data_IF_675101509745
#
_entry.id   IF_675101509745
#
_cell.length_a   1.000
_cell.length_b   1.000
_cell.length_c   1.000
_cell.angle_alpha   90.00
_cell.angle_beta   90.00
_cell.angle_gamma   90.00
#
_symmetry.space_group_name_H-M   'P 1'
#
loop_
_entity.id
_entity.type
_entity.pdbx_description
1 polymer ?
#
# COMPACT_ATOMS: atom_id res chain seq x y z
N UNK A 1 -21.91 -0.62 -20.31
CA UNK A 1 -22.13 -1.90 -19.87
C UNK A 1 -21.93 -2.18 -18.68
N UNK A 2 -23.31 -1.79 -17.54
CA UNK A 2 -22.50 -1.61 -15.84
C UNK A 2 -23.13 -3.13 -15.39
N UNK A 3 -22.81 -4.02 -15.24
CA UNK A 3 -22.24 -5.13 -14.81
C UNK A 3 -22.54 -4.97 -13.42
N UNK A 4 -23.95 -5.06 -12.61
CA UNK A 4 -24.39 -4.98 -10.95
C UNK A 4 -23.54 -6.42 -10.26
N UNK A 5 -23.13 -6.14 -9.02
CA UNK A 5 -22.24 -7.48 -8.48
C UNK A 5 -23.26 -7.77 -7.80
N UNK A 6 -22.57 -9.32 -7.80
CA UNK A 6 -23.71 -10.31 -6.63
C UNK A 6 -22.51 -10.44 -5.58
N UNK A 7 -23.25 -9.67 -4.34
CA UNK A 7 -22.20 -9.37 -3.28
C UNK A 7 -22.20 -10.73 -2.57
N UNK A 8 -21.45 -11.77 -2.61
CA UNK A 8 -20.51 -13.19 -2.09
C UNK A 8 -21.33 -12.91 -0.50
N UNK A 9 -22.17 -13.63 -0.23
CA UNK A 9 -22.79 -13.96 1.45
C UNK A 9 -21.70 -14.75 1.56
N UNK A 10 -21.11 -14.67 2.56
CA UNK A 10 -19.91 -15.78 3.38
C UNK A 10 -21.06 -16.58 4.19
N UNK A 11 -21.24 -17.83 3.68
CA UNK A 11 -21.97 -18.41 4.42
C UNK A 11 -20.55 -19.33 4.68
N UNK A 12 -20.78 -19.93 6.41
CA UNK A 12 -19.37 -20.78 6.73
C UNK A 12 -19.43 -22.09 6.14
N UNK A 13 -18.55 -22.71 5.56
CA UNK A 13 -18.43 -23.69 5.01
C UNK A 13 -17.91 -24.65 6.22
N UNK A 14 -18.90 -25.24 6.77
CA UNK A 14 -18.36 -26.83 7.12
C UNK A 14 -18.43 -27.74 5.99
N UNK A 15 -17.17 -28.61 5.82
CA UNK A 15 -16.92 -29.43 5.22
C UNK A 15 -18.22 -30.19 4.57
N UNK A 16 -18.88 -30.96 3.31
CA UNK A 16 -18.85 -31.93 2.43
C UNK A 16 -19.10 -31.35 1.20
N UNK A 17 -18.86 -32.35 0.30
CA UNK A 17 -18.85 -32.06 -1.36
C UNK A 17 -20.48 -32.11 -1.28
N UNK A 18 -20.70 -31.41 -2.37
CA UNK A 18 -22.20 -31.22 -2.70
C UNK A 18 -21.77 -30.92 -4.22
N UNK A 19 -21.95 -31.81 -5.30
CA UNK A 19 -22.23 -31.36 -6.67
C UNK A 19 -23.15 -30.77 -6.85
N UNK A 20 -23.51 -29.46 -6.75
CA UNK A 20 -24.49 -28.78 -7.49
C UNK A 20 -25.02 -28.42 -8.93
N UNK A 21 -25.37 -28.92 -9.35
CA UNK A 21 -26.32 -28.85 -10.75
C UNK A 21 -26.83 -27.40 -11.02
N UNK A 22 -26.59 -26.22 -11.43
CA UNK A 22 -27.08 -25.09 -11.20
C UNK A 22 -28.16 -25.32 -12.64
N UNK A 23 -29.28 -24.95 -12.32
CA UNK A 23 -30.78 -24.50 -12.49
C UNK A 23 -30.96 -22.96 -12.21
N UNK A 24 -31.13 -22.36 -12.89
CA UNK A 24 -31.74 -20.63 -12.52
C UNK A 24 -32.93 -20.71 -11.46
N UNK A 25 -32.76 -20.57 -10.24
CA UNK A 25 -34.11 -19.99 -10.03
C UNK A 25 -34.31 -18.69 -8.92
N UNK A 26 -34.44 -17.69 -8.40
CA UNK A 26 -35.10 -16.78 -8.09
C UNK A 26 -34.30 -16.75 -6.41
N UNK A 27 -33.56 -15.49 -7.16
CA UNK A 27 -32.72 -14.80 -5.35
C UNK A 27 -34.05 -14.02 -4.51
N UNK A 28 -34.23 -14.19 -3.61
CA UNK A 28 -35.23 -13.73 -3.10
C UNK A 28 -34.69 -12.49 -2.23
N UNK A 29 -35.33 -11.22 -2.62
CA UNK A 29 -34.99 -9.72 -2.10
C UNK A 29 -35.00 -9.68 -0.21
N UNK A 30 -35.97 -10.69 0.26
CA UNK A 30 -36.22 -10.12 1.67
C UNK A 30 -35.01 -10.61 2.30
N UNK A 31 -34.26 -11.91 1.78
CA UNK A 31 -33.68 -12.28 2.76
C UNK A 31 -32.01 -11.58 3.07
N UNK A 32 -32.01 -10.78 1.17
CA UNK A 32 -30.87 -9.80 1.87
C UNK A 32 -30.83 -8.56 2.62
N UNK A 33 -31.86 -8.36 2.76
CA UNK A 33 -32.22 -7.13 3.73
C UNK A 33 -32.29 -7.35 4.87
N UNK A 34 -32.53 -8.74 5.29
CA UNK A 34 -31.87 -9.00 7.14
C UNK A 34 -31.02 -9.17 7.81
N UNK A 35 -29.87 -9.51 6.73
CA UNK A 35 -28.42 -10.13 6.55
C UNK A 35 -27.85 -8.70 6.66
N UNK A 36 -27.98 -7.72 6.08
CA UNK A 36 -27.15 -6.56 5.98
C UNK A 36 -27.72 -5.76 7.11
N UNK A 37 -29.02 -6.19 7.86
CA UNK A 37 -29.44 -5.37 9.17
C UNK A 37 -28.60 -5.82 10.28
N UNK A 38 -28.51 -7.31 10.39
CA UNK A 38 -27.58 -7.59 11.33
C UNK A 38 -26.44 -7.43 11.63
N UNK A 39 -25.38 -6.98 10.36
CA UNK A 39 -24.37 -6.58 10.54
C UNK A 39 -24.06 -5.12 11.10
N UNK A 40 -25.10 -4.51 10.93
CA UNK A 40 -25.32 -2.73 10.96
C UNK A 40 -24.47 -2.63 12.52
N UNK A 41 -24.04 -3.57 13.71
CA UNK A 41 -23.97 -2.88 14.89
C UNK A 41 -22.62 -2.90 15.29
N UNK A 42 -22.06 -3.53 14.14
CA UNK A 42 -20.18 -3.88 14.09
C UNK A 42 -19.51 -2.92 13.37
N UNK A 43 -20.23 -2.03 12.34
CA UNK A 43 -19.12 -1.43 11.55
C UNK A 43 -19.08 -0.09 11.93
N UNK A 44 -19.33 0.21 13.20
CA UNK A 44 -18.97 1.99 13.61
C UNK A 44 -18.59 2.09 14.95
N UNK A 45 -17.11 1.66 15.15
CA UNK A 45 -16.59 2.36 16.20
C UNK A 45 -15.08 1.82 16.36
N UNK A 46 -14.41 1.28 15.82
CA UNK A 46 -13.22 0.35 15.45
C UNK A 46 -11.97 1.71 15.29
N UNK A 47 -11.51 1.99 15.65
CA UNK A 47 -9.95 2.87 15.12
C UNK A 47 -9.16 2.41 13.88
N UNK A 48 -9.46 2.66 12.88
CA UNK A 48 -8.60 1.80 11.38
C UNK A 48 -7.26 1.94 11.36
N UNK A 49 -6.32 1.60 11.23
CA UNK A 49 -4.91 1.78 11.12
C UNK A 49 -4.81 2.24 9.76
N UNK A 50 -4.96 1.73 8.61
CA UNK A 50 -5.16 2.63 7.48
C UNK A 50 -6.43 3.63 6.69
N UNK A 51 -6.64 4.64 6.78
CA UNK A 51 -7.31 5.65 6.33
C UNK A 51 -8.40 4.90 5.31
N UNK A 52 -9.47 5.09 5.14
CA UNK A 52 -10.23 4.67 4.17
C UNK A 52 -10.28 4.93 2.66
N UNK A 53 -9.79 6.07 2.59
CA UNK A 53 -9.08 7.48 1.10
C UNK A 53 -7.97 6.74 0.84
N UNK A 54 -7.17 6.25 1.40
CA UNK A 54 -6.04 5.38 1.02
C UNK A 54 -6.06 3.84 1.15
N UNK A 55 -7.38 3.14 0.95
CA UNK A 55 -7.59 2.12 1.05
C UNK A 55 -7.94 1.68 -0.32
N UNK A 56 -7.27 0.50 -1.26
CA UNK A 56 -6.64 -0.15 -2.76
C UNK A 56 -7.32 -1.21 -2.98
N UNK A 57 -8.12 -2.43 -1.58
CA UNK A 57 -8.21 -3.53 -1.73
C UNK A 57 -9.71 -3.38 -2.42
N UNK A 58 -10.25 -3.79 -3.68
CA UNK A 58 -11.65 -3.86 -4.58
C UNK A 58 -11.51 -3.60 -5.55
N UNK A 59 -12.57 -3.78 -6.41
CA UNK A 59 -12.64 -3.26 -7.50
C UNK A 59 -13.92 -2.02 -8.21
N UNK A 60 -14.61 -1.82 -6.50
CA UNK A 60 -15.79 -0.69 -7.01
C UNK A 60 -15.57 -0.17 -6.07
N UNK A 61 -16.13 1.40 -5.30
CA UNK A 61 -16.39 1.84 -4.31
C UNK A 61 -17.16 1.23 -3.13
N UNK A 62 -18.41 0.29 -3.51
CA UNK A 62 -19.23 -0.35 -2.65
C UNK A 62 -17.80 -1.56 -1.98
N UNK A 63 -17.28 -2.34 -2.85
CA UNK A 63 -16.45 -3.43 -2.58
C UNK A 63 -14.96 -2.90 -1.75
N UNK A 64 -14.44 -1.37 -1.78
CA UNK A 64 -14.03 -0.70 -1.62
C UNK A 64 -14.70 -0.37 0.08
N UNK A 65 -14.96 -0.02 0.43
CA UNK A 65 -15.71 0.61 1.66
C UNK A 65 -16.13 -0.71 2.74
N UNK A 66 -16.96 -2.12 1.50
CA UNK A 66 -17.68 -3.53 2.69
C UNK A 66 -15.75 -3.90 3.15
N UNK A 67 -15.16 -3.93 1.70
CA UNK A 67 -13.56 -4.36 2.29
C UNK A 67 -12.67 -4.14 3.39
N UNK A 68 -12.64 -2.51 3.48
CA UNK A 68 -12.40 -2.04 4.14
C UNK A 68 -12.81 -2.30 6.07
N UNK A 69 -14.19 -1.90 5.90
CA UNK A 69 -14.47 -2.34 7.20
C UNK A 69 -14.63 -3.34 8.03
N UNK A 70 -14.16 -4.97 7.25
CA UNK A 70 -14.17 -6.05 6.79
C UNK A 70 -13.04 -6.25 7.95
N UNK A 71 -12.04 -5.68 7.11
CA UNK A 71 -10.73 -6.21 6.92
C UNK A 71 -10.03 -5.07 8.84
N UNK A 72 -10.83 -3.87 8.64
CA UNK A 72 -10.35 -2.73 10.02
C UNK A 72 -11.17 -3.39 11.33
N UNK A 73 -12.30 -4.00 10.90
CA UNK A 73 -12.98 -4.67 12.54
C UNK A 73 -12.27 -6.35 12.76
N UNK A 74 -11.87 -7.07 11.82
CA UNK A 74 -11.34 -8.44 11.76
C UNK A 74 -9.75 -8.34 11.70
N UNK A 75 -9.29 -7.95 11.57
CA UNK A 75 -7.39 -7.61 11.23
C UNK A 75 -7.01 -6.60 10.94
N UNK A 76 -6.91 -5.39 11.82
CA UNK A 76 -6.76 -4.05 12.03
C UNK A 76 -5.00 -4.03 11.69
N UNK A 77 -4.72 -4.69 12.84
CA UNK A 77 -3.07 -5.18 12.47
C UNK A 77 -2.39 -5.40 11.22
N UNK A 78 -3.26 -5.59 10.53
CA UNK A 78 -2.56 -6.19 9.07
C UNK A 78 -3.22 -5.88 7.83
N UNK A 79 -4.07 -4.63 8.23
CA UNK A 79 -4.52 -3.36 7.01
C UNK A 79 -3.71 -2.68 6.65
N UNK A 80 -2.70 -2.30 6.69
CA UNK A 80 -1.19 -1.63 6.07
C UNK A 80 -0.56 -3.15 4.82
N UNK A 81 -0.13 -3.67 5.35
CA UNK A 81 0.30 -4.85 4.70
C UNK A 81 -0.76 -5.41 3.52
N UNK A 82 -1.94 -5.94 4.03
CA UNK A 82 -2.89 -6.16 2.59
C UNK A 82 -3.12 -5.22 2.12
N UNK A 83 -3.42 -3.94 2.34
CA UNK A 83 -3.63 -2.71 1.38
C UNK A 83 -2.39 -2.86 0.52
N UNK A 84 -1.30 -3.05 0.80
CA UNK A 84 0.34 -2.90 0.06
C UNK A 84 -0.02 -4.09 -1.40
N UNK A 85 -0.38 -5.36 -0.66
CA UNK A 85 -0.49 -6.23 -1.15
C UNK A 85 -1.76 -5.92 -2.76
N UNK A 86 -2.81 -5.24 -2.12
CA UNK A 86 -3.47 -4.95 -3.39
C UNK A 86 -3.64 -3.55 -3.82
N UNK A 87 -2.16 -2.93 -3.83
CA UNK A 87 -1.89 -1.73 -4.43
C UNK A 87 -0.64 -2.06 -5.32
N UNK A 88 -0.24 -3.23 -5.42
CA UNK A 88 0.68 -4.11 -5.94
C UNK A 88 0.10 -4.69 -7.19
N UNK A 89 -1.18 -5.21 -6.60
CA UNK A 89 -1.64 -6.15 -7.18
C UNK A 89 -2.50 -5.25 -8.35
N UNK A 90 -3.25 -4.21 -8.05
CA UNK A 90 -3.86 -3.25 -8.80
C UNK A 90 -2.99 -2.71 -10.14
N UNK A 91 -1.95 -2.19 -9.64
CA UNK A 91 -0.78 -1.37 -10.49
C UNK A 91 -0.76 -2.54 -11.09
N UNK A 92 0.08 -3.71 -11.27
CA UNK A 92 0.06 -4.95 -12.10
C UNK A 92 -1.52 -5.15 -12.97
N UNK A 93 -2.26 -5.25 -12.71
CA UNK A 93 -3.75 -5.17 -13.42
C UNK A 93 -3.62 -3.81 -14.32
N UNK A 94 -3.55 -2.84 -14.00
CA UNK A 94 -3.73 -1.39 -14.82
C UNK A 94 -2.27 -1.66 -16.24
N UNK A 95 -1.67 -1.65 -15.62
CA UNK A 95 -0.32 -1.76 -16.84
C UNK A 95 -0.21 -2.76 -17.61
N UNK A 96 -1.24 -4.14 -17.35
CA UNK A 96 -0.71 -4.90 -17.84
C UNK A 96 0.31 -5.99 -18.09
N UNK A 97 1.04 -5.73 -16.77
CA UNK A 97 2.14 -6.54 -16.34
C UNK A 97 1.92 -7.90 -16.26
N UNK A 98 2.66 -8.67 -17.55
CA UNK A 98 3.13 -10.34 -17.58
C UNK A 98 1.10 -11.05 -17.51
N UNK A 99 1.01 -11.94 -17.25
CA UNK A 99 -0.57 -12.55 -17.32
C UNK A 99 -1.13 -12.15 -15.98
N UNK A 100 -2.94 -11.97 -16.50
CA UNK A 100 -3.74 -11.95 -15.30
C UNK A 100 -3.22 -13.36 -14.12
N UNK A 101 -2.75 -14.27 -14.39
CA UNK A 101 -2.39 -15.43 -13.71
C UNK A 101 -1.23 -15.03 -13.05
N UNK A 102 -0.23 -14.42 -13.26
CA UNK A 102 1.36 -13.60 -12.77
C UNK A 102 0.58 -12.96 -11.78
N UNK A 103 -0.35 -11.88 -12.02
CA UNK A 103 -0.29 -10.87 -11.15
C UNK A 103 -1.54 -11.52 -10.06
N UNK A 104 -2.34 -12.18 -10.16
CA UNK A 104 -3.23 -12.88 -9.39
C UNK A 104 -1.93 -14.09 -8.43
N UNK A 105 -1.19 -14.70 -8.30
CA UNK A 105 -0.46 -15.30 -7.97
C UNK A 105 0.56 -14.39 -7.43
N UNK A 106 1.18 -13.72 -7.26
CA UNK A 106 2.15 -12.62 -6.32
C UNK A 106 1.06 -11.89 -5.67
N UNK A 107 -0.28 -11.42 -6.18
CA UNK A 107 -1.15 -11.04 -4.86
C UNK A 107 -1.57 -12.19 -3.56
N UNK A 108 -2.02 -13.51 -4.23
CA UNK A 108 -2.06 -14.55 -3.34
C UNK A 108 -0.68 -14.69 -2.33
N UNK A 109 0.04 -14.79 -3.15
CA UNK A 109 1.99 -15.09 -2.23
C UNK A 109 1.89 -13.47 -1.41
N UNK A 110 1.90 -12.75 -1.73
CA UNK A 110 1.73 -11.03 -1.03
C UNK A 110 1.00 -11.25 0.48
N UNK A 111 -0.11 -11.27 0.00
CA UNK A 111 -1.61 -11.84 1.20
C UNK A 111 -1.07 -12.63 2.31
N UNK A 112 -0.44 -14.08 1.99
CA UNK A 112 0.42 -14.96 2.59
C UNK A 112 1.37 -14.76 3.59
N UNK A 113 2.34 -14.21 2.55
CA UNK A 113 3.18 -13.11 4.07
C UNK A 113 2.65 -11.99 4.31
N UNK A 114 2.05 -11.16 4.19
CA UNK A 114 1.13 -10.57 5.22
C UNK A 114 0.43 -11.47 6.30
N UNK A 115 0.09 -11.80 6.22
CA UNK A 115 -1.06 -12.74 7.12
C UNK A 115 -0.30 -13.70 7.54
N UNK A 116 0.85 -14.20 7.40
CA UNK A 116 1.37 -15.03 8.30
C UNK A 116 2.19 -14.57 9.55
N UNK A 117 1.57 -14.60 10.58
CA UNK A 117 2.24 -14.23 11.54
C UNK A 117 1.84 -15.27 12.73
N UNK A 118 2.90 -15.45 13.60
CA UNK A 118 2.53 -16.56 15.47
C UNK A 118 1.60 -15.40 15.78
N UNK A 119 0.30 -16.34 16.36
CA UNK A 119 -0.86 -15.79 17.32
C UNK A 119 -1.58 -14.81 16.85
N UNK A 120 -1.64 -14.52 15.01
CA UNK A 120 -3.13 -14.11 14.35
C UNK A 120 -4.03 -14.97 14.78
N UNK A 121 -5.39 -14.26 14.95
CA UNK A 121 -6.77 -15.03 15.00
C UNK A 121 -6.59 -15.52 13.62
N UNK A 122 -7.63 -17.07 13.48
CA UNK A 122 -7.46 -17.73 12.23
C UNK A 122 -8.51 -17.21 11.15
N UNK A 123 -9.68 -16.51 11.46
CA UNK A 123 -10.31 -15.78 10.60
C UNK A 123 -9.79 -14.97 10.06
N UNK A 124 -8.51 -14.29 10.61
CA UNK A 124 -7.81 -13.02 10.43
C UNK A 124 -6.44 -13.21 9.03
N UNK A 125 -5.74 -14.67 9.52
CA UNK A 125 -5.06 -15.00 8.74
C UNK A 125 -5.39 -15.42 7.16
N UNK A 126 -5.63 -17.03 7.43
CA UNK A 126 -6.13 -17.90 6.89
C UNK A 126 -7.14 -17.78 5.45
N UNK A 127 -8.58 -17.71 6.25
CA UNK A 127 -9.95 -17.68 5.99
C UNK A 127 -10.22 -16.38 4.72
N UNK A 128 -9.16 -15.34 4.93
CA UNK A 128 -9.36 -14.02 4.21
C UNK A 128 -8.60 -14.47 3.17
N UNK A 129 -7.23 -15.16 3.49
CA UNK A 129 -6.42 -14.84 2.19
C UNK A 129 -6.84 -16.24 1.31
N UNK A 130 -7.30 -17.40 1.62
CA UNK A 130 -7.66 -18.30 1.13
C UNK A 130 -8.97 -17.94 -0.62
N UNK A 131 -9.73 -17.03 0.45
CA UNK A 131 -10.92 -16.59 0.46
C UNK A 131 -10.97 -15.42 -1.02
N UNK A 132 -9.96 -14.34 -1.02
CA UNK A 132 -9.16 -13.44 -1.73
C UNK A 132 -8.73 -13.94 -2.68
N UNK A 133 -7.92 -14.66 -2.63
CA UNK A 133 -6.99 -15.46 -3.50
C UNK A 133 -7.99 -16.19 -4.55
N UNK A 134 -9.24 -16.80 -3.92
CA UNK A 134 -9.80 -17.83 -5.02
C UNK A 134 -10.86 -16.30 -5.65
N UNK A 135 -11.37 -15.54 -4.92
CA UNK A 135 -12.55 -14.48 -5.52
C UNK A 135 -11.17 -14.00 -6.63
N UNK A 136 -10.02 -13.26 -6.50
CA UNK A 136 -9.37 -12.95 -7.98
C UNK A 136 -8.85 -14.11 -9.20
N UNK A 137 -8.74 -14.88 -8.72
CA UNK A 137 -8.49 -16.09 -9.48
C UNK A 137 -9.89 -16.52 -10.29
N UNK A 138 -10.83 -16.36 -10.37
CA UNK A 138 -12.67 -16.77 -10.64
C UNK A 138 -12.41 -15.40 -11.13
N UNK A 139 -12.78 -14.00 -10.60
CA UNK A 139 -13.20 -12.84 -11.13
C UNK A 139 -12.76 -11.87 -11.86
N UNK A 140 -10.88 -11.69 -11.32
CA UNK A 140 -10.55 -10.79 -11.92
C UNK A 140 -10.37 -10.50 -13.42
N UNK A 141 -10.38 -11.51 -14.63
CA UNK A 141 -10.85 -11.47 -15.56
C UNK A 141 -11.64 -10.33 -16.13
N UNK A 142 -12.49 -10.29 -15.11
CA UNK A 142 -13.71 -8.80 -15.67
C UNK A 142 -12.62 -7.68 -15.47
N UNK A 143 -12.35 -7.39 -14.71
CA UNK A 143 -10.93 -6.01 -14.21
C UNK A 143 -9.79 -6.31 -14.44
N UNK A 144 -9.25 -6.55 -15.33
CA UNK A 144 -7.38 -7.01 -15.80
C UNK A 144 -7.65 -6.22 -16.96
N UNK A 145 -7.08 -5.00 -17.01
CA UNK A 145 -6.98 -3.82 -18.17
C UNK A 145 -7.80 -3.47 -17.99
N UNK A 146 -8.46 -3.03 -17.31
CA UNK A 146 -10.03 -2.49 -17.04
C UNK A 146 -9.79 -0.73 -16.75
N UNK A 147 -8.76 -0.52 -16.43
CA UNK A 147 -8.00 1.05 -15.63
C UNK A 147 -8.84 0.99 -14.30
N UNK A 148 -8.35 0.65 -13.13
CA UNK A 148 -8.61 1.33 -11.70
C UNK A 148 -8.99 2.41 -12.42
N UNK A 149 -9.82 3.36 -12.09
CA UNK A 149 -9.81 5.06 -11.76
C UNK A 149 -8.67 5.57 -10.74
N UNK A 150 -7.12 5.79 -11.39
CA UNK A 150 -6.51 6.77 -10.30
C UNK A 150 -7.52 7.80 -9.83
N UNK A 151 -7.94 7.53 -8.86
CA UNK A 151 -9.17 8.26 -7.63
C UNK A 151 -7.29 9.49 -7.85
N UNK A 152 -7.59 10.35 -7.79
CA UNK A 152 -6.70 11.43 -7.72
C UNK A 152 -6.43 11.26 -6.22
N UNK A 153 -5.14 10.79 -5.91
CA UNK A 153 -4.30 10.44 -4.76
C UNK A 153 -4.28 11.27 -4.02
N UNK A 154 -5.57 12.15 -3.45
CA UNK A 154 -5.63 13.33 -2.44
C UNK A 154 -4.48 13.26 -1.49
N UNK A 155 -4.16 12.26 -0.97
CA UNK A 155 -3.76 12.00 0.24
C UNK A 155 -2.09 10.88 -0.16
N UNK A 156 -1.25 11.92 -0.87
CA UNK A 156 0.40 11.42 -0.71
C UNK A 156 0.85 11.58 0.77
N UNK A 157 1.02 9.83 1.09
CA UNK A 157 2.00 9.79 2.66
C UNK A 157 3.62 10.07 2.02
N UNK A 158 3.96 10.51 3.43
CA UNK A 158 5.93 11.02 3.32
C UNK A 158 6.02 10.05 4.49
N UNK A 159 6.80 9.03 3.72
CA UNK A 159 8.03 8.68 5.00
C UNK A 159 8.27 9.45 6.32
N UNK A 160 8.36 8.72 7.11
CA UNK A 160 9.07 9.47 8.68
C UNK A 160 10.33 9.50 8.37
N UNK A 161 11.07 10.19 7.05
CA UNK A 161 12.46 10.18 7.12
C UNK A 161 13.25 11.83 7.25
N UNK A 162 13.89 12.45 6.60
CA UNK A 162 14.63 13.54 7.21
C UNK A 162 13.86 14.20 5.71
N UNK A 163 14.56 15.62 6.01
CA UNK A 163 13.38 16.73 4.35
C UNK A 163 14.34 15.97 3.28
N UNK A 164 15.27 15.89 3.44
CA UNK A 164 15.92 15.56 1.99
C UNK A 164 15.57 13.97 1.37
N UNK A 165 15.27 13.22 1.99
CA UNK A 165 14.48 11.83 1.76
C UNK A 165 13.33 12.05 1.10
N UNK A 166 12.75 12.91 2.08
CA UNK A 166 10.98 12.96 1.62
C UNK A 166 10.76 13.63 0.91
N UNK A 167 11.62 14.90 0.53
CA UNK A 167 11.63 15.78 -0.98
C UNK A 167 11.89 14.58 -2.31
N UNK A 168 13.14 13.88 -2.25
CA UNK A 168 13.44 12.91 -3.23
C UNK A 168 12.00 11.61 -3.50
N UNK A 169 11.52 11.50 -2.65
CA UNK A 169 10.17 10.88 -2.22
C UNK A 169 8.98 11.11 -3.23
N UNK A 170 8.98 12.42 -2.64
CA UNK A 170 8.00 13.41 -3.62
C UNK A 170 8.48 13.63 -4.87
N UNK A 171 9.67 13.66 -5.65
CA UNK A 171 10.10 13.48 -7.28
C UNK A 171 9.60 11.73 -7.39
N UNK A 172 9.70 10.94 -6.58
CA UNK A 172 9.50 9.93 -7.02
C UNK A 172 7.95 9.41 -7.73
N UNK A 173 6.68 10.10 -6.59
CA UNK A 173 5.52 10.08 -6.88
C UNK A 173 5.37 10.54 -7.92
N UNK A 174 5.67 11.66 -8.76
CA UNK A 174 6.13 12.92 -9.76
C UNK A 174 6.87 11.80 -11.21
N UNK A 175 7.59 11.12 -11.09
CA UNK A 175 8.69 10.53 -12.24
C UNK A 175 7.93 8.89 -12.33
N UNK A 176 7.17 8.52 -11.35
CA UNK A 176 6.44 7.02 -11.38
C UNK A 176 4.92 7.54 -11.14
N UNK A 177 4.58 8.11 -12.05
CA UNK A 177 2.82 8.26 -12.05
C UNK A 177 1.96 6.86 -12.07
N UNK A 178 2.45 6.01 -12.91
CA UNK A 178 2.11 4.79 -13.16
C UNK A 178 2.19 3.65 -11.79
N UNK A 179 2.99 3.84 -10.98
CA UNK A 179 3.53 3.07 -9.54
C UNK A 179 2.77 4.41 -9.05
N UNK A 180 2.28 4.94 -8.83
CA UNK A 180 1.76 5.66 -7.11
C UNK A 180 0.90 5.12 -5.98
N UNK A 181 0.18 4.09 -5.92
CA UNK A 181 -0.29 3.41 -5.08
C UNK A 181 0.71 2.38 -4.67
N UNK A 182 1.44 1.65 -5.03
CA UNK A 182 2.46 0.72 -4.03
C UNK A 182 3.51 1.76 -3.66
N UNK A 183 4.21 2.87 -3.98
CA UNK A 183 4.61 4.07 -3.47
C UNK A 183 4.34 4.16 -2.31
N UNK A 184 3.19 4.49 -2.30
CA UNK A 184 1.63 5.47 -1.12
C UNK A 184 1.57 4.14 -0.12
N UNK A 185 1.52 2.88 -0.26
CA UNK A 185 1.38 1.76 0.59
C UNK A 185 3.14 1.87 1.14
N UNK A 186 3.94 1.54 0.74
CA UNK A 186 5.44 1.58 1.14
C UNK A 186 5.61 2.75 2.38
N UNK A 187 5.23 3.92 1.90
CA UNK A 187 5.66 5.20 2.48
C UNK A 187 4.76 5.61 4.17
N UNK A 188 3.56 4.44 3.79
CA UNK A 188 2.69 4.59 4.72
C UNK A 188 2.84 3.57 5.92
N UNK A 189 3.64 1.89 5.28
CA UNK A 189 3.91 0.93 6.22
C UNK A 189 4.70 1.56 6.96
N UNK A 190 6.11 2.29 6.47
CA UNK A 190 7.20 3.08 6.97
C UNK A 190 6.33 3.70 8.39
N UNK A 191 5.69 4.94 8.35
CA UNK A 191 4.86 5.81 9.09
C UNK A 191 4.62 4.86 10.00
N UNK A 192 3.89 4.03 9.50
CA UNK A 192 2.99 3.41 10.76
C UNK A 192 3.68 2.15 11.97
N UNK A 193 5.11 1.76 10.82
CA UNK A 193 6.16 0.95 12.16
C UNK A 193 7.14 2.37 12.61
N UNK A 194 7.68 3.75 12.00
CA UNK A 194 7.88 4.52 12.75
C UNK A 194 7.34 5.09 14.10
N UNK A 195 5.65 5.29 13.92
CA UNK A 195 5.29 6.15 14.46
C UNK A 195 4.62 4.96 15.48
N UNK A 196 4.81 3.65 15.49
CA UNK A 196 4.29 2.68 16.60
C UNK A 196 2.89 2.28 16.53
N UNK A 197 2.11 2.55 15.14
CA UNK A 197 0.74 2.71 15.15
C UNK A 197 -0.16 1.16 15.30
N UNK A 198 1.03 0.20 15.44
CA UNK A 198 0.45 -0.91 15.38
C UNK A 198 0.89 -1.56 17.45
N UNK A 199 0.28 -2.72 17.37
CA UNK A 199 0.70 -3.62 18.87
C UNK A 199 1.84 -3.74 18.74
N UNK A 200 2.80 -3.47 19.89
CA UNK A 200 4.35 -3.53 19.96
C UNK A 200 4.32 -5.35 20.34
N UNK A 201 3.37 -6.05 20.86
CA UNK A 201 3.60 -7.61 21.33
C UNK A 201 3.78 -8.15 20.19
N UNK A 202 3.00 -7.71 19.23
CA UNK A 202 2.86 -7.98 17.66
C UNK A 202 4.17 -7.87 16.63
N UNK A 203 4.92 -6.90 17.16
CA UNK A 203 5.81 -6.39 15.44
C UNK A 203 7.09 -5.55 16.31
N UNK A 204 7.99 -6.17 16.21
CA UNK A 204 9.58 -5.40 16.22
C UNK A 204 9.94 -4.14 15.49
N UNK A 205 8.94 -2.91 16.66
CA UNK A 205 9.02 -1.48 16.14
C UNK A 205 10.41 -0.64 15.76
N UNK A 206 11.48 -1.24 15.97
CA UNK A 206 12.99 -0.88 16.13
C UNK A 206 13.05 0.42 14.58
N UNK A 207 13.08 1.34 14.94
CA UNK A 207 13.82 2.17 13.41
C UNK A 207 14.29 1.47 12.35
N UNK A 208 15.73 1.04 12.70
CA UNK A 208 16.17 0.15 11.60
C UNK A 208 15.71 -0.94 10.54
N UNK A 209 14.66 -1.64 11.62
CA UNK A 209 13.54 -2.42 10.85
C UNK A 209 12.53 -1.60 10.08
N UNK A 210 11.79 -0.57 10.43
CA UNK A 210 11.16 0.71 9.62
C UNK A 210 11.64 0.74 8.56
N UNK A 211 12.92 1.29 8.43
CA UNK A 211 13.52 1.68 7.24
C UNK A 211 14.07 0.32 6.41
N UNK A 212 14.80 -0.53 6.62
CA UNK A 212 14.93 -1.80 6.33
C UNK A 212 13.37 -2.23 5.09
N UNK A 213 12.64 -2.43 6.38
CA UNK A 213 11.28 -2.60 5.71
C UNK A 213 10.53 -1.61 4.55
N UNK A 214 11.13 -0.51 4.72
CA UNK A 214 10.87 0.64 3.46
C UNK A 214 11.58 0.34 2.54
N UNK A 215 12.72 0.10 2.51
CA UNK A 215 13.51 -0.22 1.31
C UNK A 215 13.62 -1.75 0.79
N UNK A 216 13.04 -2.23 1.49
CA UNK A 216 12.56 -3.92 0.80
C UNK A 216 10.94 -3.70 0.33
N UNK A 217 10.40 -3.02 0.59
CA UNK A 217 8.73 -2.79 -0.05
C UNK A 217 9.46 -2.14 -1.71
N UNK A 218 10.27 -1.13 -1.20
CA UNK A 218 10.40 -0.45 -2.83
C UNK A 218 11.43 -1.10 -3.68
N UNK A 219 12.32 -2.05 -3.25
CA UNK A 219 13.25 -2.83 -4.23
C UNK A 219 11.88 -4.08 -4.54
N UNK A 220 11.36 -4.72 -3.66
CA UNK A 220 10.32 -5.72 -3.99
C UNK A 220 9.11 -5.32 -5.12
N UNK A 221 8.68 -4.23 -5.04
CA UNK A 221 7.43 -3.56 -5.94
C UNK A 221 8.24 -2.85 -7.82
N UNK A 222 9.31 -2.43 -6.99
CA UNK A 222 10.23 -2.32 -8.50
C UNK A 222 10.55 -3.23 -9.46
N UNK A 223 10.80 -4.46 -8.71
CA UNK A 223 11.60 -5.16 -9.85
C UNK A 223 10.16 -6.00 -10.16
N UNK A 224 8.78 -6.44 -8.96
CA UNK A 224 7.42 -7.37 -9.70
C UNK A 224 7.13 -6.55 -10.59
N UNK A 225 7.34 -5.07 -10.33
CA UNK A 225 6.18 -4.12 -11.28
C UNK A 225 7.36 -3.51 -12.52
N UNK A 226 8.50 -4.09 -12.73
CA UNK A 226 9.19 -3.58 -13.53
C UNK A 226 9.27 -2.10 -13.86
N UNK A 227 9.04 -1.48 -12.94
CA UNK A 227 9.57 -0.14 -12.49
C UNK A 227 10.61 0.42 -13.62
N UNK A 228 11.80 -0.45 -13.25
CA UNK A 228 12.98 -0.33 -13.90
C UNK A 228 12.93 -0.04 -15.39
N UNK A 229 11.99 -0.22 -16.13
CA UNK A 229 11.92 -0.37 -17.91
C UNK A 229 11.58 1.24 -17.94
N UNK A 230 11.08 1.78 -17.02
CA UNK A 230 10.78 3.47 -17.35
C UNK A 230 12.07 4.21 -16.82
N UNK A 231 12.77 4.88 -17.66
CA UNK A 231 13.97 5.43 -17.35
C UNK A 231 13.90 6.66 -16.61
N UNK A 232 12.79 7.09 -16.56
CA UNK A 232 12.84 8.19 -15.78
C UNK A 232 12.66 8.04 -14.21
N UNK A 233 11.74 7.30 -14.01
CA UNK A 233 11.02 6.60 -13.16
C UNK A 233 12.21 5.49 -12.24
N UNK A 234 13.18 4.46 -12.75
CA UNK A 234 13.88 3.90 -12.72
C UNK A 234 15.32 4.70 -11.93
N UNK A 235 15.91 5.72 -12.51
CA UNK A 235 16.60 7.13 -12.01
C UNK A 235 16.49 7.28 -10.80
N UNK A 236 15.18 7.79 -10.91
CA UNK A 236 14.52 8.83 -9.69
C UNK A 236 13.97 7.81 -8.35
N UNK A 237 13.61 6.71 -8.40
CA UNK A 237 13.78 5.42 -7.45
C UNK A 237 15.08 5.09 -7.11
N UNK A 238 16.42 5.21 -7.85
CA UNK A 238 17.83 5.02 -7.38
C UNK A 238 18.15 6.11 -6.67
N UNK A 239 17.61 7.16 -7.02
CA UNK A 239 18.11 8.60 -6.64
C UNK A 239 17.37 8.22 -4.66
N UNK A 240 15.89 8.23 -4.40
CA UNK A 240 15.30 7.83 -3.55
C UNK A 240 15.88 7.02 -2.46
N UNK A 241 16.14 6.09 -3.14
CA UNK A 241 16.55 4.73 -2.19
C UNK A 241 18.05 5.11 -1.48
N UNK A 242 19.07 5.53 -2.30
CA UNK A 242 20.32 6.36 -1.76
C UNK A 242 19.71 7.24 -0.65
N UNK A 243 18.97 8.18 -0.91
CA UNK A 243 18.47 9.41 -0.25
C UNK A 243 18.10 9.11 1.17
N UNK A 244 17.10 7.52 1.36
CA UNK A 244 16.88 6.95 2.24
C UNK A 244 17.94 6.23 3.41
N UNK A 245 18.78 5.55 2.56
CA UNK A 245 19.77 4.73 3.37
C UNK A 245 20.90 5.88 3.83
N UNK A 246 20.33 7.27 3.56
CA UNK A 246 21.64 8.38 4.17
C UNK A 246 20.97 8.89 4.94
N UNK A 247 19.55 8.36 5.32
CA UNK A 247 18.50 9.46 6.18
C UNK A 247 18.98 9.63 7.87
N UNK A 248 19.56 8.59 8.23
CA UNK A 248 20.13 8.60 9.81
C UNK A 248 21.38 9.11 9.86
N UNK A 249 22.20 9.11 8.66
CA UNK A 249 23.65 9.41 8.56
C UNK A 249 23.44 10.97 8.49
N UNK A 250 22.95 11.81 8.04
CA UNK A 250 22.62 13.20 7.43
C UNK A 250 22.02 13.75 8.39
N UNK A 251 20.79 12.93 9.40
CA UNK A 251 20.20 13.52 10.05
C UNK A 251 21.26 13.48 11.59
N UNK A 252 22.70 12.89 11.78
CA UNK A 252 23.05 12.86 12.42
C UNK A 252 22.46 11.86 13.94
N UNK A 253 21.82 11.10 13.42
CA UNK A 253 21.40 9.46 14.46
C UNK A 253 22.29 8.94 14.97
N UNK A 254 22.60 8.20 15.93
CA UNK A 254 23.59 7.30 16.26
C UNK A 254 23.51 6.34 15.28
N UNK A 255 24.77 5.61 15.35
CA UNK A 255 25.27 5.04 14.43
C UNK A 255 24.79 3.66 13.86
N UNK A 256 24.00 3.33 15.15
CA UNK A 256 23.41 2.28 14.91
C UNK A 256 22.18 2.20 14.71
N UNK A 257 21.36 3.13 13.87
CA UNK A 257 20.41 3.68 13.13
C UNK A 257 21.48 4.05 11.80
N UNK A 258 22.53 4.18 11.49
CA UNK A 258 23.15 4.07 9.89
C UNK A 258 22.88 2.85 9.00
N UNK A 259 22.26 3.26 7.64
CA UNK A 259 22.26 1.94 6.89
C UNK A 259 23.43 1.10 7.00
N UNK A 260 23.09 0.00 7.32
CA UNK A 260 24.28 -1.11 7.17
C UNK A 260 24.32 -1.58 5.52
N UNK A 261 25.37 -1.31 4.99
CA UNK A 261 25.78 -2.04 3.34
C UNK A 261 26.02 -3.35 4.38
N UNK A 262 25.51 -4.85 3.65
CA UNK A 262 26.03 -5.99 4.13
C UNK A 262 27.63 -6.21 2.87
N UNK A 263 28.59 -6.04 4.00
CA UNK A 263 30.08 -6.18 3.45
C UNK A 263 29.90 -7.17 1.90
N UNK A 264 29.10 -8.29 2.32
CA UNK A 264 29.30 -9.69 1.36
C UNK A 264 28.93 -9.19 -0.16
N UNK A 265 28.36 -8.41 0.00
CA UNK A 265 27.47 -7.89 -1.45
C UNK A 265 28.43 -6.86 -1.70
N UNK A 266 28.99 -6.38 -1.60
CA UNK A 266 30.20 -5.45 -2.19
C UNK A 266 31.62 -6.15 -2.99
N UNK A 267 31.93 -7.37 -2.04
CA UNK A 267 33.03 -7.94 -2.58
C UNK A 267 32.47 -9.13 -4.01
N UNK A 268 31.22 -9.36 -4.25
CA UNK A 268 30.57 -9.58 -5.14
C UNK A 268 30.37 -8.47 -6.60
N UNK A 269 30.05 -7.32 -6.21
CA UNK A 269 29.83 -6.10 -7.19
C UNK A 269 31.40 -6.10 -7.57
N UNK A 270 32.36 -6.06 -6.92
CA UNK A 270 34.10 -5.69 -7.08
C UNK A 270 34.85 -6.92 -7.81
N UNK A 271 34.24 -7.77 -8.26
CA UNK A 271 34.50 -9.13 -8.79
C UNK A 271 33.80 -9.33 -10.28
N UNK A 272 32.98 -8.40 -10.51
CA UNK A 272 32.21 -8.76 -11.90
C UNK A 272 32.28 -6.82 -12.37
N UNK A 273 33.25 -6.84 -12.69
CA UNK A 273 33.97 -5.59 -12.77
C UNK A 273 33.15 -5.15 -14.45
N UNK A 274 32.81 -3.67 -14.54
CA UNK A 274 33.32 -2.44 -15.09
C UNK A 274 33.62 -1.42 -14.74
N UNK A 275 34.31 -0.70 -14.81
CA UNK A 275 35.15 0.43 -13.87
C UNK A 275 34.68 1.51 -14.13
N UNK A 276 33.41 2.20 -14.93
CA UNK A 276 32.94 3.31 -15.78
C UNK A 276 31.51 3.25 -14.98
N UNK A 277 30.69 3.61 -13.65
CA UNK A 277 29.62 4.30 -13.22
C UNK A 277 30.10 5.33 -11.91
N UNK A 278 29.91 6.52 -12.73
CA UNK A 278 29.64 7.45 -11.34
C UNK A 278 29.88 7.47 -10.38
N UNK A 279 30.93 8.15 -9.52
CA UNK A 279 31.12 8.75 -8.07
C UNK A 279 29.83 9.78 -7.94
N UNK A 280 28.82 9.22 -7.19
CA UNK A 280 28.13 10.01 -6.87
C UNK A 280 28.90 10.81 -5.32
N UNK A 281 28.96 12.22 -6.08
CA UNK A 281 29.16 12.92 -4.90
C UNK A 281 28.07 14.00 -4.44
N UNK A 282 27.54 13.66 -3.61
CA UNK A 282 26.27 14.03 -2.94
C UNK A 282 26.60 15.76 -2.95
N UNK A 283 26.09 16.70 -4.19
CA UNK A 283 26.05 17.97 -4.27
C UNK A 283 24.79 18.01 -2.91
N UNK A 284 25.75 19.07 -1.91
CA UNK A 284 24.91 19.65 -0.84
C UNK A 284 23.91 20.82 -1.22
N UNK A 285 22.60 20.80 -1.94
CA UNK A 285 21.81 21.43 -2.19
C UNK A 285 21.51 22.32 -0.72
N UNK A 286 22.72 23.89 -0.72
CA UNK A 286 22.11 24.41 0.00
C UNK A 286 20.51 24.79 -0.37
N UNK A 287 19.52 24.94 0.79
CA UNK A 287 18.14 24.88 0.67
C UNK A 287 18.48 26.59 1.39
N UNK A 288 17.99 27.65 0.13
CA UNK A 288 17.89 28.85 0.71
C UNK A 288 16.48 28.68 1.48
N UNK A 289 16.60 28.61 2.60
CA UNK A 289 14.74 29.05 3.50
C UNK A 289 14.22 30.27 2.98
N UNK A 290 13.87 30.25 1.60
CA UNK A 290 12.49 31.38 1.60
C UNK A 290 11.52 30.62 2.14
N UNK A 291 10.86 31.71 3.13
CA UNK A 291 10.33 31.45 4.04
C UNK A 291 8.81 32.82 3.31
N UNK A 292 7.96 32.56 2.27
CA UNK A 292 7.29 32.85 1.92
C UNK A 292 6.07 32.07 1.05
N UNK A 293 4.94 32.18 1.33
CA UNK A 293 3.12 32.21 0.49
C UNK A 293 2.82 30.74 1.04
N UNK A 294 2.33 30.45 2.27
CA UNK A 294 1.30 29.49 2.82
C UNK A 294 0.30 30.39 3.31
N UNK A 295 -0.83 31.30 3.02
CA UNK A 295 -2.02 31.51 3.36
C UNK A 295 -2.64 31.92 2.17
N UNK A 296 -3.23 31.34 1.98
CA UNK A 296 -4.95 31.60 1.11
C UNK A 296 -5.57 30.34 0.62
N UNK A 297 -6.31 29.95 1.44
CA UNK A 297 -6.93 28.73 0.95
C UNK A 297 -8.56 29.49 1.25
N UNK A 298 -9.16 30.19 0.17
CA UNK A 298 -10.09 30.88 0.45
C UNK A 298 -11.38 29.60 0.81
N UNK A 299 -12.42 29.75 2.45
CA UNK A 299 -13.32 28.93 2.41
C UNK A 299 -14.36 30.44 2.35
N UNK A 300 -15.03 30.38 1.89
CA UNK A 300 -16.07 31.18 1.54
C UNK A 300 -17.07 31.34 3.06
N UNK A 301 -16.91 32.29 3.66
CA UNK A 301 -17.97 32.76 4.84
C UNK A 301 -17.77 34.32 4.59
N UNK A 302 -18.86 34.82 4.34
CA UNK A 302 -18.81 36.25 4.50
C UNK A 302 -18.60 37.17 6.06
N UNK A 303 -17.49 37.73 6.40
CA UNK A 303 -17.40 38.55 7.38
C UNK A 303 -16.95 39.84 7.23
N UNK A 304 -18.03 40.69 7.40
CA UNK A 304 -18.00 42.33 7.39
C UNK A 304 -16.73 43.17 8.04
N UNK A 305 -16.46 43.66 7.33
CA UNK A 305 -15.19 44.80 8.44
C UNK A 305 -16.32 45.71 8.91
N UNK A 306 -16.26 46.30 10.22
CA UNK A 306 -16.58 46.83 11.16
C UNK A 306 -15.11 47.64 11.78
N UNK A 307 -14.72 48.83 10.72
CA UNK A 307 -14.04 49.64 11.45
C UNK A 307 -14.63 50.33 12.85
N UNK A 308 -13.49 50.35 13.73
CA UNK A 308 -13.63 51.36 14.51
C UNK A 308 -11.82 51.52 15.03
N UNK A 309 -11.85 52.59 15.66
CA UNK A 309 -10.70 53.14 16.12
C UNK A 309 -10.15 52.92 17.34
#
# INVERSE_FOLDING_TARGET
MRIVLPILVFHFATAYPVHLNLNESAFDKESSRNIVRDMVPIIFGGTSTVNKDSWFCGASSIQWTVLHNIMSNMCNEKLPEVNYCCAVHDTCYDHLLGSRENCDNHFCECLDRAMNKPNLEFTCSRAYTDTACTVVKQLGGTVYGGGGSDIMVLISYHPALNQTANAEYNRLYKECEGYRKPLISCAYNHLVCTLQMLPVERYNQEYPDCRENLLKCLDETSDFLNMKNNVACSKQLDVAIEAIKDDARVSELPESYHYKINKNVQEAAVTTGNPNKNKYTPKMISIDSDEEDLSEILIGGKLKKTNLI
#
